data_IF_546722200357
#
_entry.id   IF_546722200357
#
_cell.length_a   1.000
_cell.length_b   1.000
_cell.length_c   1.000
_cell.angle_alpha   90.00
_cell.angle_beta   90.00
_cell.angle_gamma   90.00
#
_symmetry.space_group_name_H-M   'P 1'
#
loop_
_entity.id
_entity.type
_entity.pdbx_description
1 polymer ?
#
# COMPACT_ATOMS: atom_id res chain seq x y z
N UNK A 1 -5.78 17.41 9.74
CA UNK A 1 -7.05 16.54 8.49
C UNK A 1 -6.57 15.49 8.38
N UNK A 2 -7.88 14.30 8.64
CA UNK A 2 -7.41 12.87 8.03
C UNK A 2 -7.40 12.62 6.58
N UNK A 3 -6.07 11.90 5.97
CA UNK A 3 -6.53 11.78 4.74
C UNK A 3 -6.84 10.09 4.65
N UNK A 4 -7.64 10.21 4.04
CA UNK A 4 -8.73 8.68 4.59
C UNK A 4 -9.42 8.32 3.06
N UNK A 5 -9.06 6.93 2.30
CA UNK A 5 -9.47 7.27 1.27
C UNK A 5 -10.36 5.19 1.20
N UNK A 6 -10.38 4.40 0.19
CA UNK A 6 -10.55 3.38 0.25
C UNK A 6 -9.77 2.89 -1.62
N UNK A 7 -9.98 1.23 -1.41
CA UNK A 7 -9.62 0.91 -2.81
C UNK A 7 -11.12 1.05 -4.06
N UNK A 8 -10.84 1.92 -4.85
CA UNK A 8 -11.68 2.07 -6.23
C UNK A 8 -11.42 1.63 -7.65
N UNK A 9 -12.30 1.15 -8.48
CA UNK A 9 -12.01 0.35 -9.57
C UNK A 9 -11.79 1.87 -10.46
N UNK A 10 -10.41 1.47 -11.30
CA UNK A 10 -9.89 2.57 -12.48
C UNK A 10 -10.71 1.90 -13.93
N UNK A 11 -12.20 1.12 -13.68
CA UNK A 11 -12.77 0.98 -15.27
C UNK A 11 -12.85 1.74 -15.76
N UNK A 12 -13.61 2.97 -15.01
CA UNK A 12 -14.47 4.31 -15.83
C UNK A 12 -13.34 5.46 -15.32
N UNK A 13 -12.16 4.88 -15.51
CA UNK A 13 -10.94 6.45 -15.58
C UNK A 13 -10.72 7.35 -13.99
N UNK A 14 -9.62 7.61 -13.80
CA UNK A 14 -9.18 8.70 -13.10
C UNK A 14 -10.42 9.55 -12.15
N UNK A 15 -10.78 10.56 -13.27
CA UNK A 15 -12.14 11.39 -13.10
C UNK A 15 -13.10 10.39 -12.28
N UNK A 16 -13.45 9.57 -12.88
CA UNK A 16 -14.52 8.85 -11.85
C UNK A 16 -14.29 8.46 -10.42
N UNK A 17 -12.82 7.78 -10.19
CA UNK A 17 -12.21 7.46 -8.85
C UNK A 17 -12.86 8.27 -8.05
N UNK A 18 -12.07 9.69 -8.56
CA UNK A 18 -12.06 11.06 -7.97
C UNK A 18 -13.29 11.73 -7.23
N UNK A 19 -14.25 11.24 -8.13
CA UNK A 19 -15.61 11.63 -8.10
C UNK A 19 -16.64 10.71 -6.82
N UNK A 20 -16.35 9.31 -6.97
CA UNK A 20 -16.73 8.15 -6.01
C UNK A 20 -15.92 8.46 -4.86
N UNK A 21 -14.59 8.49 -4.74
CA UNK A 21 -13.79 9.02 -3.17
C UNK A 21 -14.54 9.98 -2.62
N UNK A 22 -14.89 11.32 -3.98
CA UNK A 22 -15.44 12.41 -3.35
C UNK A 22 -16.94 12.34 -2.29
N UNK A 23 -17.54 11.40 -2.87
CA UNK A 23 -19.23 10.93 -2.48
C UNK A 23 -19.27 10.32 -1.55
N UNK A 24 -17.96 9.60 -0.98
CA UNK A 24 -17.74 9.22 0.20
C UNK A 24 -16.92 10.04 1.36
N UNK A 25 -16.95 11.32 1.06
CA UNK A 25 -15.53 12.27 2.14
C UNK A 25 -14.69 11.52 2.33
N UNK A 26 -14.16 11.01 1.40
CA UNK A 26 -12.76 10.15 1.08
C UNK A 26 -11.81 11.59 0.45
N UNK A 27 -10.37 11.82 0.34
CA UNK A 27 -9.96 12.53 -0.01
C UNK A 27 -8.42 12.19 -0.26
N UNK A 28 -8.45 10.95 -0.38
CA UNK A 28 -7.29 9.98 -1.09
C UNK A 28 -7.68 8.59 -1.53
N UNK A 29 -7.50 8.03 -2.55
CA UNK A 29 -7.64 6.13 -3.07
C UNK A 29 -6.51 5.39 -3.38
N UNK A 30 -6.93 4.09 -3.25
CA UNK A 30 -6.40 3.76 -4.24
C UNK A 30 -7.01 2.67 -5.26
N UNK A 31 -6.17 2.33 -6.08
CA UNK A 31 -6.53 1.24 -7.37
C UNK A 31 -5.31 0.53 -7.67
N UNK A 32 -6.01 -0.45 -9.00
CA UNK A 32 -5.17 -1.48 -9.77
C UNK A 32 -4.52 -0.82 -10.89
N UNK A 33 -3.33 -0.52 -11.27
CA UNK A 33 -3.25 0.48 -12.42
C UNK A 33 -3.21 -0.58 -13.96
N UNK A 34 -4.03 -2.29 -13.49
CA UNK A 34 -4.75 -3.25 -14.46
C UNK A 34 -5.32 -4.08 -13.64
N UNK A 35 -6.22 -5.07 -14.26
CA UNK A 35 -6.73 -5.96 -13.87
C UNK A 35 -5.32 -6.75 -12.61
N UNK A 36 -6.35 -6.77 -11.57
CA UNK A 36 -5.67 -7.14 -10.50
C UNK A 36 -4.67 -9.04 -10.66
N UNK A 37 -5.73 -9.86 -11.51
CA UNK A 37 -5.16 -10.91 -12.11
C UNK A 37 -4.41 -11.16 -13.10
N UNK A 38 -3.53 -10.16 -13.13
CA UNK A 38 -2.65 -10.24 -14.32
C UNK A 38 -3.57 -9.36 -15.46
N UNK A 39 -2.15 -9.11 -16.67
CA UNK A 39 -3.57 -8.69 -18.21
C UNK A 39 -2.98 -7.33 -18.88
N UNK A 40 -3.47 -6.75 -19.36
CA UNK A 40 -3.04 -5.75 -20.22
C UNK A 40 -3.47 -4.99 -19.54
N UNK A 41 -2.99 -3.71 -19.45
CA UNK A 41 -3.64 -2.37 -18.33
C UNK A 41 -4.51 -1.52 -19.72
N UNK A 42 -5.56 -1.04 -19.52
CA UNK A 42 -6.15 -0.27 -20.34
C UNK A 42 -5.54 1.34 -21.00
N UNK A 43 -5.65 1.53 -22.00
CA UNK A 43 -4.57 2.87 -23.06
C UNK A 43 -5.40 4.18 -21.74
N UNK A 44 -4.24 4.54 -20.88
CA UNK A 44 -4.41 6.02 -20.18
C UNK A 44 -5.22 7.09 -21.43
N UNK A 45 -6.51 7.54 -20.80
CA UNK A 45 -7.02 8.73 -21.40
C UNK A 45 -6.20 9.92 -20.64
N UNK A 46 -5.72 11.17 -21.56
CA UNK A 46 -5.14 12.39 -21.05
C UNK A 46 -5.31 12.86 -20.74
N UNK A 47 -6.91 12.97 -21.30
CA UNK A 47 -7.67 14.29 -20.83
C UNK A 47 -8.40 14.02 -19.83
N UNK A 48 -9.01 12.56 -19.48
CA UNK A 48 -9.57 12.14 -18.01
C UNK A 48 -8.29 12.32 -17.02
N UNK A 49 -6.83 12.24 -17.02
CA UNK A 49 -6.21 12.46 -15.89
C UNK A 49 -6.16 14.21 -16.13
N UNK A 50 -5.92 14.46 -16.51
CA UNK A 50 -5.79 15.90 -16.92
C UNK A 50 -6.91 17.10 -16.00
N UNK A 51 -7.89 16.39 -16.33
CA UNK A 51 -8.97 16.82 -15.55
C UNK A 51 -9.45 16.56 -14.03
N UNK A 52 -8.56 15.39 -13.95
CA UNK A 52 -8.67 14.66 -12.52
C UNK A 52 -7.78 15.26 -11.45
N UNK A 53 -6.69 15.63 -12.21
CA UNK A 53 -5.37 16.63 -11.46
C UNK A 53 -5.60 18.02 -11.60
N UNK A 54 -6.29 18.36 -11.72
CA UNK A 54 -7.35 19.68 -11.40
C UNK A 54 -7.99 19.70 -10.29
N UNK A 55 -9.33 18.43 -10.59
CA UNK A 55 -10.30 17.98 -9.35
C UNK A 55 -9.60 18.07 -7.73
N UNK A 56 -8.15 17.10 -8.48
CA UNK A 56 -7.29 16.87 -6.85
C UNK A 56 -7.43 18.03 -6.32
N UNK A 57 -6.65 18.76 -6.65
CA UNK A 57 -5.99 20.22 -6.36
C UNK A 57 -7.17 20.85 -5.69
N UNK A 58 -8.55 21.37 -6.49
CA UNK A 58 -9.54 21.96 -6.24
C UNK A 58 -10.08 21.34 -5.20
N UNK A 59 -10.23 19.97 -4.64
CA UNK A 59 -10.62 19.24 -3.25
C UNK A 59 -9.67 18.66 -2.30
N UNK A 60 -8.61 19.24 -2.32
CA UNK A 60 -7.41 19.48 -1.16
C UNK A 60 -7.15 17.48 -1.21
N UNK A 61 -7.21 16.91 -2.43
CA UNK A 61 -6.80 15.34 -2.36
C UNK A 61 -5.64 15.08 -1.97
N UNK A 62 -4.99 14.44 -0.94
CA UNK A 62 -4.23 13.84 -0.80
C UNK A 62 -2.90 12.91 -1.77
N UNK A 63 -1.94 12.99 -1.74
CA UNK A 63 -1.60 11.69 -2.87
C UNK A 63 -2.51 10.38 -2.67
N UNK A 64 -2.80 9.88 -3.89
CA UNK A 64 -3.49 8.55 -4.40
C UNK A 64 -2.59 7.43 -4.28
N UNK A 65 -2.93 6.10 -4.39
CA UNK A 65 -1.70 4.84 -4.53
C UNK A 65 -2.38 3.88 -5.24
N UNK A 66 -1.63 3.99 -6.36
CA UNK A 66 -1.23 2.48 -7.22
C UNK A 66 -0.94 1.31 -6.69
N UNK A 67 -1.84 0.19 -6.54
CA UNK A 67 -1.50 -0.96 -6.75
C UNK A 67 -1.25 -1.67 -7.45
N UNK A 68 0.00 -2.62 -7.18
CA UNK A 68 0.51 -3.48 -8.32
C UNK A 68 -0.88 -4.79 -8.21
N UNK A 69 -0.84 -5.09 -9.47
CA UNK A 69 -1.23 -6.65 -9.55
C UNK A 69 -0.96 -7.90 -8.47
N UNK A 70 -1.74 -8.79 -8.19
CA UNK A 70 -1.21 -9.66 -7.03
C UNK A 70 -0.44 -10.58 -7.79
N UNK A 71 -0.51 -10.73 -9.42
CA UNK A 71 0.02 -11.83 -9.80
C UNK A 71 1.65 -11.52 -9.88
N UNK A 72 2.32 -9.93 -9.14
CA UNK A 72 3.20 -9.61 -9.58
C UNK A 72 4.12 -10.10 -8.12
N UNK A 73 5.04 -11.15 -8.32
CA UNK A 73 5.56 -11.93 -7.93
C UNK A 73 7.45 -11.90 -8.33
N UNK A 74 8.26 -10.56 -7.62
CA UNK A 74 9.70 -10.53 -8.08
C UNK A 74 10.85 -11.23 -8.02
N UNK A 75 10.26 -11.92 -6.79
CA UNK A 75 11.56 -13.11 -6.42
C UNK A 75 11.09 -14.56 -6.71
N UNK A 76 10.18 -14.67 -7.33
CA UNK A 76 9.70 -16.01 -7.96
C UNK A 76 11.11 -17.12 -8.05
N UNK A 77 10.72 -18.39 -7.84
CA UNK A 77 11.78 -19.14 -8.52
C UNK A 77 11.72 -19.29 -9.80
N UNK A 78 10.57 -19.25 -10.43
CA UNK A 78 10.27 -19.08 -11.89
C UNK A 78 10.89 -17.78 -12.71
N UNK A 79 12.06 -18.01 -13.90
CA UNK A 79 12.13 -16.84 -14.26
C UNK A 79 11.05 -16.11 -15.57
N UNK A 80 10.26 -16.61 -15.78
CA UNK A 80 9.16 -16.18 -16.52
C UNK A 80 8.22 -15.56 -15.83
N UNK A 81 8.17 -15.95 -14.44
CA UNK A 81 7.34 -15.18 -13.30
C UNK A 81 8.27 -13.70 -13.07
N UNK A 82 9.68 -13.74 -13.11
CA UNK A 82 10.80 -12.32 -12.78
C UNK A 82 10.19 -11.62 -13.50
N UNK A 83 10.01 -11.68 -14.96
CA UNK A 83 10.37 -11.39 -16.24
C UNK A 83 8.89 -10.45 -16.51
N UNK A 84 8.00 -11.39 -16.24
CA UNK A 84 6.46 -10.38 -16.12
C UNK A 84 6.65 -9.55 -15.06
N UNK A 85 7.13 -9.76 -13.87
CA UNK A 85 6.98 -9.04 -12.80
C UNK A 85 7.56 -7.67 -13.10
N UNK A 86 8.82 -7.84 -13.36
CA UNK A 86 9.75 -6.98 -14.22
C UNK A 86 9.05 -6.07 -15.52
N UNK A 87 8.78 -6.49 -16.52
CA UNK A 87 7.92 -5.67 -17.76
C UNK A 87 6.61 -5.24 -16.87
N UNK A 88 5.92 -5.71 -16.02
CA UNK A 88 4.98 -5.00 -15.57
C UNK A 88 4.91 -4.18 -14.72
N UNK A 89 5.80 -4.06 -13.59
CA UNK A 89 6.32 -2.95 -12.80
C UNK A 89 7.01 -1.27 -13.50
N UNK A 90 7.81 -2.12 -14.41
CA UNK A 90 8.57 -1.10 -15.54
C UNK A 90 7.50 -0.37 -16.39
N UNK A 91 6.17 -1.07 -17.03
CA UNK A 91 5.13 -0.64 -17.06
C UNK A 91 4.08 0.53 -16.67
N UNK A 92 4.02 -0.15 -14.97
CA UNK A 92 2.86 0.55 -14.08
C UNK A 92 3.97 1.52 -13.50
N UNK A 93 4.84 1.93 -12.99
CA UNK A 93 6.24 3.05 -13.19
C UNK A 93 5.92 4.04 -13.90
N UNK A 94 5.98 3.75 -15.81
CA UNK A 94 5.77 4.67 -16.37
C UNK A 94 4.27 5.18 -16.56
N UNK A 95 3.30 4.50 -16.42
CA UNK A 95 1.95 5.01 -16.72
C UNK A 95 1.73 5.67 -15.36
N UNK A 96 1.93 5.65 -14.17
CA UNK A 96 2.13 6.21 -13.02
C UNK A 96 2.87 8.00 -13.28
N UNK A 97 3.78 8.17 -13.89
CA UNK A 97 3.94 9.64 -14.52
C UNK A 97 3.27 10.30 -15.17
N UNK A 98 1.40 9.63 -15.38
CA UNK A 98 0.83 10.38 -16.09
C UNK A 98 0.20 10.86 -15.05
N UNK A 99 0.38 10.74 -13.51
CA UNK A 99 -0.38 11.58 -11.95
C UNK A 99 1.26 11.64 -11.82
N UNK A 100 1.76 12.95 -11.73
CA UNK A 100 3.29 13.27 -10.87
C UNK A 100 3.08 13.06 -9.66
N UNK A 101 4.43 12.75 -8.48
CA UNK A 101 4.24 12.98 -7.48
C UNK A 101 3.31 11.92 -6.35
N UNK A 102 2.62 10.64 -7.29
CA UNK A 102 1.73 9.77 -6.19
C UNK A 102 2.56 8.58 -5.94
N UNK A 103 1.57 7.71 -5.48
CA UNK A 103 2.61 6.32 -5.02
C UNK A 103 2.13 5.17 -5.57
N UNK A 104 3.13 4.08 -5.68
CA UNK A 104 2.70 3.05 -6.16
C UNK A 104 3.52 2.18 -4.99
N UNK A 105 2.39 0.64 -4.55
CA UNK A 105 2.92 0.28 -3.81
C UNK A 105 2.45 -1.21 -4.75
N UNK A 106 3.41 -2.11 -4.04
CA UNK A 106 3.63 -3.92 -4.17
C UNK A 106 3.94 -4.57 -3.18
N UNK A 107 3.35 -5.84 -2.96
CA UNK A 107 4.00 -6.97 -2.41
C UNK A 107 5.38 -7.23 -2.60
N UNK A 108 6.27 -7.45 -1.83
CA UNK A 108 7.63 -8.28 -2.28
C UNK A 108 7.53 -9.36 -2.66
N UNK A 109 6.58 -10.08 -2.62
CA UNK A 109 6.84 -11.44 -3.24
C UNK A 109 6.44 -12.83 -2.40
N UNK A 110 6.99 -13.86 -3.01
CA UNK A 110 6.95 -14.77 -1.92
C UNK A 110 8.28 -16.03 -2.92
N UNK A 111 9.09 -16.17 -2.35
CA UNK A 111 10.43 -16.36 -2.87
C UNK A 111 10.39 -18.31 -3.00
N UNK A 112 9.26 -18.81 -3.14
CA UNK A 112 9.15 -20.11 -3.34
C UNK A 112 9.54 -21.65 -3.02
N UNK A 113 10.38 -21.24 -1.52
CA UNK A 113 11.55 -22.18 -1.15
C UNK A 113 12.76 -22.09 -1.71
N UNK A 114 13.41 -21.14 -2.48
CA UNK A 114 14.61 -20.42 -2.99
C UNK A 114 14.88 -19.80 -1.01
N UNK A 115 14.44 -19.55 -0.47
CA UNK A 115 15.13 -18.89 0.52
C UNK A 115 15.34 -17.22 0.61
N UNK A 116 15.17 -16.34 1.97
CA UNK A 116 15.09 -15.00 1.88
C UNK A 116 15.88 -14.19 1.19
N UNK A 117 17.28 -14.87 1.40
CA UNK A 117 18.29 -14.04 0.93
C UNK A 117 17.85 -13.75 -0.85
N UNK A 118 17.92 -15.09 -1.34
CA UNK A 118 17.55 -15.21 -2.85
C UNK A 118 16.75 -14.52 -3.29
N UNK A 119 15.40 -14.59 -2.42
CA UNK A 119 14.44 -13.61 -2.47
C UNK A 119 14.26 -12.20 -2.46
N UNK A 120 15.44 -11.34 -1.76
CA UNK A 120 15.36 -10.31 -1.14
C UNK A 120 17.04 -9.38 -2.84
N UNK A 121 17.30 -10.24 -3.18
CA UNK A 121 18.27 -10.07 -4.30
C UNK A 121 17.59 -10.14 -5.61
N UNK A 122 16.46 -10.71 -5.85
CA UNK A 122 15.94 -10.87 -6.92
C UNK A 122 14.96 -9.34 -7.12
N UNK A 123 14.61 -9.06 -6.01
CA UNK A 123 13.71 -7.44 -5.66
C UNK A 123 14.56 -6.71 -6.14
N UNK A 124 15.59 -6.54 -4.96
CA UNK A 124 16.65 -5.38 -5.05
C UNK A 124 16.84 -5.27 -6.59
N UNK A 125 17.34 -6.19 -7.17
CA UNK A 125 17.57 -6.29 -8.83
C UNK A 125 16.47 -5.79 -9.56
N UNK A 126 15.12 -6.39 -9.51
CA UNK A 126 14.59 -5.59 -10.14
C UNK A 126 13.68 -4.16 -9.59
N UNK A 127 13.90 -3.57 -8.86
CA UNK A 127 14.23 -2.43 -8.24
C UNK A 127 14.89 -1.54 -9.06
N UNK A 128 16.75 -1.76 -9.06
CA UNK A 128 17.46 -1.06 -9.94
C UNK A 128 17.58 -1.40 -11.25
N UNK A 129 16.39 -2.07 -11.18
CA UNK A 129 16.45 -1.55 -12.83
C UNK A 129 15.53 -0.73 -13.23
N UNK A 130 14.28 -1.31 -12.24
CA UNK A 130 13.43 -0.27 -13.46
C UNK A 130 13.17 1.41 -12.77
N UNK A 131 13.77 1.64 -11.49
CA UNK A 131 13.66 2.96 -10.95
C UNK A 131 14.67 4.05 -11.81
N UNK A 132 14.19 5.05 -12.17
CA UNK A 132 15.07 5.98 -12.82
C UNK A 132 15.01 7.17 -12.32
N UNK A 133 16.52 8.34 -12.00
CA UNK A 133 16.34 9.20 -10.97
C UNK A 133 15.62 10.60 -11.51
N UNK A 134 14.79 10.31 -12.76
CA UNK A 134 14.04 11.16 -13.11
C UNK A 134 12.15 10.79 -12.64
N UNK A 135 12.22 9.85 -12.08
CA UNK A 135 11.30 9.33 -11.97
C UNK A 135 10.13 10.63 -10.59
N UNK A 136 9.37 10.74 -10.62
CA UNK A 136 8.08 11.02 -9.21
C UNK A 136 7.46 10.49 -8.67
N UNK A 137 7.35 9.21 -8.76
CA UNK A 137 6.66 8.14 -8.27
C UNK A 137 7.56 7.71 -6.95
N UNK A 138 6.82 7.34 -5.58
CA UNK A 138 7.49 6.74 -4.85
C UNK A 138 6.89 5.52 -4.64
N UNK A 139 8.21 4.77 -5.04
CA UNK A 139 7.61 2.84 -4.34
C UNK A 139 7.73 2.34 -3.51
N UNK A 140 6.25 1.86 -2.92
CA UNK A 140 6.32 1.44 -1.55
C UNK A 140 6.29 -0.19 -1.37
N UNK A 141 6.95 -0.52 -0.48
CA UNK A 141 7.53 -2.40 -0.28
C UNK A 141 6.46 -2.26 0.79
N UNK A 142 5.08 -2.87 0.58
CA UNK A 142 3.87 -3.59 1.25
C UNK A 142 4.37 -4.38 2.96
N UNK A 143 4.54 -3.79 4.16
CA UNK A 143 4.61 -5.34 4.96
C UNK A 143 3.69 -6.49 4.99
N UNK A 144 4.51 -7.38 5.20
CA UNK A 144 3.51 -8.60 4.83
C UNK A 144 3.45 -9.59 5.89
N UNK A 145 2.28 -10.66 5.96
CA UNK A 145 1.85 -10.96 7.41
C UNK A 145 2.64 -12.89 7.32
N UNK A 146 3.20 -13.08 6.38
CA UNK A 146 4.71 -13.80 6.36
C UNK A 146 4.06 -15.38 6.45
N UNK A 147 2.76 -15.12 5.31
CA UNK A 147 1.96 -16.50 4.95
C UNK A 147 2.95 -17.62 4.03
N UNK A 148 3.57 -18.31 4.05
CA UNK A 148 3.82 -19.34 3.69
C UNK A 148 5.57 -18.83 3.46
N UNK A 149 5.55 -18.47 2.20
CA UNK A 149 7.00 -18.15 1.64
C UNK A 149 7.58 -16.55 1.54
N UNK A 150 6.16 -15.48 1.34
CA UNK A 150 6.47 -13.97 1.42
C UNK A 150 7.33 -13.77 2.00
N UNK A 151 7.92 -12.84 1.39
CA UNK A 151 9.23 -11.88 2.01
C UNK A 151 8.51 -10.28 2.75
N UNK A 152 9.36 -9.35 3.37
CA UNK A 152 8.32 -8.59 3.79
C UNK A 152 7.63 -8.64 5.09
N UNK A 153 7.71 -9.73 6.07
CA UNK A 153 7.49 -10.27 6.82
C UNK A 153 7.76 -9.63 8.37
N UNK A 154 9.09 -9.37 7.77
CA UNK A 154 9.46 -8.52 9.13
C UNK A 154 10.39 -7.37 8.79
N UNK A 155 10.39 -5.80 9.89
CA UNK A 155 11.03 -4.59 9.36
C UNK A 155 12.61 -5.03 8.86
N UNK A 156 13.21 -5.79 9.30
CA UNK A 156 14.23 -6.01 8.60
C UNK A 156 14.60 -6.46 7.06
N UNK A 157 13.44 -7.66 7.29
CA UNK A 157 13.32 -7.84 5.79
C UNK A 157 13.16 -6.79 4.79
N UNK A 158 12.08 -5.72 5.24
CA UNK A 158 11.84 -4.51 4.23
C UNK A 158 13.15 -3.77 4.29
N UNK A 159 13.69 -3.34 5.35
CA UNK A 159 15.22 -2.92 5.67
C UNK A 159 16.30 -3.33 4.75
N UNK A 160 16.17 -4.31 4.62
CA UNK A 160 17.28 -5.05 3.90
C UNK A 160 17.39 -4.93 2.23
N UNK A 161 15.97 -4.87 1.68
CA UNK A 161 15.45 -4.41 0.27
C UNK A 161 15.69 -3.05 0.12
N UNK A 162 15.58 -2.40 1.19
CA UNK A 162 15.59 -0.75 0.88
C UNK A 162 17.44 -0.25 0.60
N UNK A 163 18.23 -1.19 1.52
CA UNK A 163 19.22 -0.59 1.91
C UNK A 163 19.98 -1.47 0.54
N UNK A 164 19.77 -2.34 -0.42
CA UNK A 164 19.95 -2.93 -1.56
C UNK A 164 19.93 -2.14 -2.71
N UNK A 165 18.61 -1.13 -2.59
CA UNK A 165 17.94 -0.26 -3.80
C UNK A 165 19.18 1.37 -3.47
N UNK A 166 19.94 1.14 -5.00
CA UNK A 166 20.49 2.62 -5.54
C UNK A 166 20.03 3.96 -5.50
N UNK A 167 18.51 3.84 -5.71
CA UNK A 167 17.73 5.03 -5.81
C UNK A 167 16.98 4.90 -4.15
N UNK A 168 17.09 4.58 -2.89
CA UNK A 168 16.70 4.44 -2.11
C UNK A 168 15.49 6.11 -1.25
N UNK A 169 15.98 6.78 -1.84
CA UNK A 169 14.76 8.20 -1.86
C UNK A 169 13.47 8.04 -2.99
N UNK A 170 14.09 7.20 -3.94
CA UNK A 170 12.25 6.44 -4.27
C UNK A 170 11.66 5.61 -3.87
N UNK A 171 12.12 5.31 -2.78
CA UNK A 171 11.29 4.12 -1.71
C UNK A 171 11.09 4.85 -0.96
N UNK A 172 9.85 3.91 -0.03
CA UNK A 172 9.44 3.80 0.91
C UNK A 172 8.22 2.92 1.34
N UNK A 173 7.76 2.59 2.14
CA UNK A 173 6.83 1.41 2.80
C UNK A 173 5.68 2.24 3.21
N UNK A 174 4.60 0.95 3.02
CA UNK A 174 2.93 0.78 3.01
C UNK A 174 3.19 -0.15 4.42
N UNK A 175 2.39 0.65 5.13
CA UNK A 175 2.00 -0.64 6.63
C UNK A 175 0.28 -0.68 6.66
N UNK A 176 0.58 -2.64 5.72
CA UNK A 176 -0.62 -2.78 6.52
C UNK A 176 -0.83 -3.42 7.65
N UNK A 177 -1.86 -2.26 8.44
CA UNK A 177 -2.18 -3.45 10.02
C UNK A 177 -2.95 -4.54 10.15
N UNK A 178 -3.49 -5.32 9.28
CA UNK A 178 -3.82 -6.59 8.99
C UNK A 178 -2.42 -7.64 9.24
N UNK A 179 -1.48 -6.82 7.77
CA UNK A 179 -0.33 -7.82 8.02
C UNK A 179 0.72 -7.83 9.24
N UNK A 180 0.65 -6.72 9.77
CA UNK A 180 1.74 -6.57 10.65
C UNK A 180 1.07 -7.18 12.27
N UNK A 181 -0.22 -7.25 12.31
CA UNK A 181 -0.73 -7.84 13.08
C UNK A 181 -0.95 -9.64 13.27
N UNK A 182 -0.98 -9.93 11.65
CA UNK A 182 -0.85 -11.18 12.02
C UNK A 182 0.79 -11.87 11.54
N UNK A 183 1.58 -10.84 11.14
CA UNK A 183 3.07 -11.21 11.42
C UNK A 183 3.41 -11.07 12.40
N UNK A 184 2.96 -10.76 13.95
CA UNK A 184 3.50 -10.87 14.74
C UNK A 184 3.48 -9.77 15.79
N UNK A 185 3.03 -8.24 14.87
CA UNK A 185 3.70 -6.79 15.97
C UNK A 185 2.29 -6.44 16.38
N UNK A 186 2.06 -6.79 17.71
CA UNK A 186 0.78 -6.43 18.20
C UNK A 186 0.65 -4.65 18.53
N UNK A 187 0.10 -4.06 17.51
CA UNK A 187 -0.36 -3.05 17.56
C UNK A 187 -1.49 -2.69 18.32
N UNK A 188 -2.53 -3.70 19.19
CA UNK A 188 -3.64 -3.73 20.03
C UNK A 188 -2.74 -3.47 21.11
N UNK A 189 -1.70 -3.79 21.90
CA UNK A 189 -1.45 -3.55 22.93
C UNK A 189 0.01 -2.96 23.72
N UNK A 190 0.55 -2.67 22.16
CA UNK A 190 1.80 -2.22 21.96
C UNK A 190 2.14 -0.96 20.73
N UNK A 191 1.01 -0.50 20.46
CA UNK A 191 1.34 0.37 19.54
C UNK A 191 2.33 1.25 19.18
N UNK A 192 3.03 2.04 20.63
CA UNK A 192 4.25 2.74 20.36
C UNK A 192 5.62 2.07 20.24
N UNK A 193 5.85 0.67 20.75
CA UNK A 193 6.61 -0.29 20.70
C UNK A 193 6.86 -0.84 19.32
N UNK A 194 5.55 -1.14 19.02
CA UNK A 194 5.94 -1.28 16.88
C UNK A 194 6.35 -0.39 16.32
N UNK A 195 5.90 0.88 16.45
CA UNK A 195 5.92 2.23 15.84
C UNK A 195 7.79 2.66 15.96
N UNK A 196 7.82 2.89 17.22
CA UNK A 196 9.55 2.77 17.96
C UNK A 196 10.60 1.50 17.37
N UNK A 197 9.82 0.08 17.35
CA UNK A 197 10.51 -0.59 16.53
C UNK A 197 10.94 -0.24 14.87
N UNK A 198 9.91 -0.08 14.11
CA UNK A 198 9.98 0.56 13.04
C UNK A 198 10.52 1.46 12.43
N UNK A 199 10.49 2.58 13.71
CA UNK A 199 11.66 3.70 13.18
C UNK A 199 12.56 3.43 13.48
N UNK A 200 12.96 2.94 14.54
CA UNK A 200 14.87 1.97 14.67
C UNK A 200 14.95 1.41 13.64
N UNK A 201 14.40 0.11 13.23
CA UNK A 201 14.82 -0.24 12.05
C UNK A 201 14.94 0.42 10.57
N UNK A 202 13.63 0.60 10.08
CA UNK A 202 13.35 1.41 8.52
C UNK A 202 13.20 2.85 8.63
N UNK A 203 12.67 3.82 9.96
CA UNK A 203 12.52 5.06 9.80
C UNK A 203 11.79 5.46 9.61
N UNK A 204 10.82 6.42 10.34
CA UNK A 204 9.35 6.96 10.21
C UNK A 204 8.93 7.48 9.00
N UNK A 205 10.06 8.68 8.59
CA UNK A 205 10.22 9.08 7.48
C UNK A 205 9.63 8.57 6.38
N UNK A 206 10.25 7.12 6.05
CA UNK A 206 9.65 6.01 5.16
C UNK A 206 8.82 5.40 4.80
N UNK A 207 7.76 5.83 6.20
CA UNK A 207 6.22 5.09 6.16
C UNK A 207 5.69 6.39 5.24
N UNK A 208 4.89 5.77 3.87
CA UNK A 208 4.27 6.85 2.71
C UNK A 208 2.83 6.39 2.78
N UNK A 209 2.69 5.40 3.01
CA UNK A 209 1.12 4.98 3.28
C UNK A 209 0.40 3.97 4.31
N UNK A 210 -0.79 3.75 4.70
CA UNK A 210 -1.45 3.04 5.86
C UNK A 210 -2.26 2.18 5.03
N UNK A 211 -2.61 0.97 4.82
CA UNK A 211 -3.24 -0.06 4.74
C UNK A 211 -3.84 -0.31 5.84
N UNK A 212 -5.55 0.56 6.31
CA UNK A 212 -5.94 -0.03 7.47
C UNK A 212 -7.11 -0.95 7.19
N UNK A 213 -6.80 -2.12 8.21
CA UNK A 213 -7.87 -3.37 7.48
C UNK A 213 -7.88 -4.16 9.02
N UNK A 214 -9.67 -4.42 9.30
CA UNK A 214 -9.04 -5.30 10.58
C UNK A 214 -8.76 -6.93 10.38
N UNK A 215 -8.57 -7.45 11.19
CA UNK A 215 -8.25 -8.66 10.82
C UNK A 215 -9.20 -9.91 11.45
N UNK A 216 -9.59 -11.13 10.38
CA UNK A 216 -10.56 -12.27 10.65
C UNK A 216 -9.71 -13.16 11.30
N UNK A 217 -8.17 -13.20 11.70
CA UNK A 217 -7.23 -13.85 12.15
C UNK A 217 -6.66 -13.31 13.72
N UNK A 218 -6.46 -14.37 14.63
CA UNK A 218 -5.75 -13.69 15.92
C UNK A 218 -4.50 -13.55 15.43
N UNK A 219 -4.28 -12.91 16.85
CA UNK A 219 -2.65 -12.16 16.28
C UNK A 219 -1.67 -13.07 16.01
N UNK A 220 -0.85 -12.82 15.37
CA UNK A 220 0.70 -13.88 15.12
C UNK A 220 0.16 -15.17 13.94
N UNK A 221 -0.68 -14.75 13.33
CA UNK A 221 -1.79 -16.24 12.69
C UNK A 221 -1.00 -16.49 11.39
N UNK A 222 -0.53 -15.54 10.81
CA UNK A 222 0.71 -15.84 9.54
C UNK A 222 -0.72 -15.72 8.10
N UNK A 223 -1.91 -15.62 8.41
CA UNK A 223 -3.10 -15.49 7.56
C UNK A 223 -2.97 -14.87 6.00
N UNK A 224 -3.10 -13.80 6.55
CA UNK A 224 -3.75 -12.05 5.89
C UNK A 224 -5.18 -12.34 5.29
N UNK A 225 -6.25 -12.38 5.92
CA UNK A 225 -7.69 -11.72 5.81
C UNK A 225 -8.10 -10.46 6.54
N UNK A 226 -8.41 -9.71 5.60
CA UNK A 226 -9.04 -8.55 5.84
C UNK A 226 -10.57 -8.83 6.57
N UNK A 227 -10.69 -8.18 7.70
CA UNK A 227 -12.10 -7.72 8.29
C UNK A 227 -12.34 -5.73 7.98
N UNK A 228 -14.12 -6.23 8.15
CA UNK A 228 -14.46 -4.62 8.59
C UNK A 228 -13.43 -3.62 9.73
N UNK A 229 -13.55 -2.83 9.41
CA UNK A 229 -13.26 -1.77 10.60
C UNK A 229 -13.80 -1.97 11.94
N UNK A 230 -13.62 -2.68 12.92
CA UNK A 230 -13.60 -2.91 14.20
C UNK A 230 -15.01 -4.39 14.26
N UNK A 231 -14.79 -4.92 13.20
CA UNK A 231 -15.47 -6.17 12.91
C UNK A 231 -14.57 -7.67 13.56
N UNK A 232 -12.99 -7.15 13.16
CA UNK A 232 -12.56 -8.44 13.55
C UNK A 232 -11.42 -8.17 15.16
N UNK A 233 -10.22 -8.95 14.93
CA UNK A 233 -9.33 -8.97 16.24
C UNK A 233 -8.37 -7.64 16.59
N UNK A 234 -8.68 -6.93 15.49
CA UNK A 234 -7.16 -5.78 15.93
C UNK A 234 -8.33 -4.65 16.73
N UNK A 235 -9.77 -5.12 16.15
CA UNK A 235 -10.83 -3.59 16.64
C UNK A 235 -10.54 -2.89 16.65
N UNK A 236 -12.31 -1.56 16.68
CA UNK A 236 -12.00 -0.20 16.26
C UNK A 236 -11.27 0.75 16.98
N UNK A 237 -11.09 0.29 18.55
CA UNK A 237 -10.26 1.35 19.60
C UNK A 237 -8.53 1.28 18.67
N UNK A 238 -8.15 0.47 18.28
CA UNK A 238 -6.78 0.81 18.07
C UNK A 238 -7.03 1.26 16.26
N UNK A 239 -7.85 0.94 15.93
CA UNK A 239 -8.18 1.77 14.49
C UNK A 239 -8.28 3.20 15.19
N UNK A 240 -8.90 3.91 16.18
CA UNK A 240 -8.98 5.24 16.23
C UNK A 240 -7.36 5.51 17.11
N UNK A 241 -6.89 4.84 17.81
CA UNK A 241 -5.40 5.43 18.04
C UNK A 241 -4.58 5.06 16.88
N UNK A 242 -4.66 4.45 16.33
CA UNK A 242 -3.84 4.77 15.32
C UNK A 242 -4.24 6.15 14.03
N UNK A 243 -5.00 6.25 14.08
CA UNK A 243 -5.41 7.35 12.84
C UNK A 243 -4.99 8.72 14.11
N UNK A 244 -5.15 8.67 15.35
CA UNK A 244 -4.67 9.69 16.20
C UNK A 244 -3.59 9.97 16.36
N UNK A 245 -2.44 9.00 16.02
CA UNK A 245 -1.21 8.72 16.46
C UNK A 245 -0.43 9.73 16.74
N UNK A 246 0.29 10.90 16.81
CA UNK A 246 1.07 11.92 16.64
C UNK A 246 2.07 11.76 15.29
N UNK A 247 2.76 10.49 15.24
CA UNK A 247 4.00 9.93 14.42
C UNK A 247 3.43 9.70 13.44
N UNK A 248 1.94 9.70 13.16
CA UNK A 248 1.02 8.79 11.81
C UNK A 248 0.54 10.25 11.05
N UNK A 249 0.90 11.27 11.35
CA UNK A 249 -0.42 12.25 11.23
C UNK A 249 0.25 12.66 10.01
N UNK A 250 -0.65 12.71 9.22
CA UNK A 250 -0.69 13.59 7.85
C UNK A 250 -0.34 12.21 6.19
N UNK A 251 -0.15 11.00 7.05
CA UNK A 251 -0.17 9.34 6.10
C UNK A 251 -1.12 9.05 5.58
N UNK A 252 -1.52 9.14 4.43
CA UNK A 252 -2.72 8.69 3.50
C UNK A 252 -2.77 7.16 4.36
N UNK A 253 -4.41 7.31 4.49
CA UNK A 253 -4.89 5.87 5.16
C UNK A 253 -5.64 5.43 4.08
N UNK A 254 -5.56 4.24 4.01
CA UNK A 254 -5.96 3.33 2.26
C UNK A 254 -7.36 2.10 2.97
N UNK A 255 -8.51 1.91 2.92
CA UNK A 255 -8.92 1.14 3.67
C UNK A 255 -8.96 -0.14 2.26
N UNK A 256 -9.23 -1.49 2.54
CA UNK A 256 -9.02 -2.15 1.69
C UNK A 256 -9.91 -3.50 2.36
N UNK A 257 -10.71 -3.21 2.97
CA UNK A 257 -11.68 -3.49 3.83
C UNK A 257 -12.73 -4.33 2.83
N UNK A 258 -13.63 -5.59 3.42
CA UNK A 258 -14.50 -6.30 2.58
C UNK A 258 -15.86 -5.68 2.58
N UNK A 259 -15.59 -4.31 1.86
CA UNK A 259 -16.91 -3.81 1.69
C UNK A 259 -17.08 -3.00 -0.07
N UNK A 260 -18.26 -2.74 -0.36
CA UNK A 260 -18.72 -2.09 -1.31
C UNK A 260 -18.77 -0.40 -1.28
N UNK A 261 -19.05 0.24 -2.17
CA UNK A 261 -19.01 1.83 -1.83
C UNK A 261 -19.54 2.52 -0.88
N UNK A 262 -20.86 2.19 -0.33
CA UNK A 262 -21.39 2.64 1.15
C UNK A 262 -21.04 2.09 1.95
N UNK A 263 -20.40 0.55 2.04
CA UNK A 263 -19.45 0.40 3.50
C UNK A 263 -18.24 1.17 3.52
N UNK A 264 -17.70 1.40 2.82
CA UNK A 264 -16.25 2.33 2.66
C UNK A 264 -16.96 3.95 3.14
N UNK A 265 -18.05 3.79 3.00
CA UNK A 265 -18.51 5.40 2.81
C UNK A 265 -18.85 5.28 5.13
N UNK A 266 -19.26 4.05 5.33
CA UNK A 266 -20.08 4.51 6.84
C UNK A 266 -18.43 4.01 7.96
N UNK A 267 -17.50 2.93 7.31
CA UNK A 267 -16.14 3.52 7.72
C UNK A 267 -15.55 4.40 8.07
N UNK A 268 -15.66 5.17 6.63
CA UNK A 268 -14.58 6.77 6.43
C UNK A 268 -15.53 7.37 7.67
N UNK A 269 -16.80 7.90 7.30
CA UNK A 269 -17.71 8.55 8.53
C UNK A 269 -17.19 8.19 10.06
N UNK A 270 -17.51 7.04 10.11
CA UNK A 270 -16.66 6.70 11.61
C UNK A 270 -15.21 6.84 12.29
N UNK A 271 -14.53 6.55 11.42
CA UNK A 271 -12.91 7.00 11.84
C UNK A 271 -13.01 8.47 11.73
N UNK A 272 -13.54 9.52 10.84
CA UNK A 272 -13.86 10.67 10.68
C UNK A 272 -13.92 11.75 12.02
N UNK A 273 -15.13 11.01 12.55
CA UNK A 273 -16.13 11.30 13.55
C UNK A 273 -15.18 11.19 14.81
N UNK A 274 -14.15 10.12 14.85
CA UNK A 274 -13.10 9.58 15.97
C UNK A 274 -12.03 10.65 16.11
N UNK A 275 -11.17 11.12 14.70
CA UNK A 275 -10.40 11.50 14.41
C UNK A 275 -10.32 13.27 15.15
N UNK A 276 -9.22 13.69 16.16
CA UNK A 276 -8.93 14.48 17.11
C UNK A 276 -7.81 15.49 16.63
N UNK A 277 -7.28 15.51 15.89
CA UNK A 277 -5.94 16.14 15.83
C UNK A 277 -5.70 16.37 13.94
#
# INVERSE_FOLDING_TARGET
>A
MLNIGCHLSAAKGYMNMGKEAKSIDANTFQFFTRNPRGGKAKAIDEQDVKTFLEFMKENNFSQILAHAPYTLNACSNKEETREFALNTMADDLRRMEYTPNQLYDFHPGSHVGQGVEIGIDFIVKQLNTVLTPDMTTTVLLETMAGKGTEIGRSFEELKEILDGVKLDNKMGVCMDTCHIYDGGYDIVNDLDGVLDEFDRIIGLDRLKAIHMNDSKNPFASHKDRHEKIGEGSIGFDTMVKIINHPKLQGIPILLETPNELDGYKKEIQMLRETYTI
#
